data_IF_725781926510
#
_entry.id   IF_725781926510
#
_cell.length_a   1.000
_cell.length_b   1.000
_cell.length_c   1.000
_cell.angle_alpha   90.00
_cell.angle_beta   90.00
_cell.angle_gamma   90.00
#
_symmetry.space_group_name_H-M   'P 1'
#
loop_
_entity.id
_entity.type
_entity.pdbx_description
1 polymer ?
#
# COMPACT_ATOMS: atom_id res chain seq x y z
N UNK A 1 -6.55 23.17 -0.31
CA UNK A 1 -4.93 23.83 -0.24
C UNK A 1 -4.41 23.37 1.52
N UNK A 2 -3.77 22.34 1.28
CA UNK A 2 -3.31 21.76 3.16
C UNK A 2 -2.11 22.17 3.74
N UNK A 3 -1.64 21.12 4.44
CA UNK A 3 -0.22 21.14 5.00
C UNK A 3 0.35 20.05 4.55
N UNK A 4 1.65 19.64 4.48
CA UNK A 4 2.80 18.65 4.59
C UNK A 4 3.25 18.73 5.88
N UNK A 5 3.57 17.64 6.64
CA UNK A 5 4.77 17.51 7.82
C UNK A 5 5.94 17.08 6.89
N UNK A 6 6.95 17.74 7.24
CA UNK A 6 8.32 17.39 7.00
C UNK A 6 9.34 16.86 8.27
N UNK A 7 9.02 17.03 9.50
CA UNK A 7 9.87 16.70 10.32
C UNK A 7 8.94 16.58 11.59
N UNK A 8 8.94 15.33 12.48
CA UNK A 8 8.59 15.42 14.17
C UNK A 8 9.57 15.48 15.07
N UNK A 9 9.22 16.37 15.70
CA UNK A 9 10.83 16.68 16.45
C UNK A 9 9.92 16.84 18.40
N UNK A 10 10.51 15.42 18.58
CA UNK A 10 9.50 15.60 20.11
C UNK A 10 7.85 15.28 20.00
N UNK A 11 7.21 16.22 20.57
CA UNK A 11 5.60 16.64 20.14
C UNK A 11 5.49 18.26 19.03
N UNK A 12 6.49 18.11 18.39
CA UNK A 12 5.98 18.87 17.47
C UNK A 12 6.40 18.72 16.39
N UNK A 13 5.20 18.96 14.85
CA UNK A 13 5.38 18.89 13.82
C UNK A 13 5.57 20.23 12.55
N UNK A 14 6.45 20.35 12.46
CA UNK A 14 7.21 20.97 10.87
C UNK A 14 5.68 20.80 9.92
N UNK A 15 5.17 21.65 9.74
CA UNK A 15 4.04 21.51 8.80
C UNK A 15 4.56 22.64 7.25
N UNK A 16 4.55 22.45 6.38
CA UNK A 16 4.65 23.18 5.10
C UNK A 16 3.01 23.56 4.55
N UNK A 17 2.67 24.79 4.34
CA UNK A 17 1.80 25.09 3.81
C UNK A 17 1.80 25.19 2.30
N UNK A 18 0.65 24.82 1.61
CA UNK A 18 0.93 24.44 0.43
C UNK A 18 0.59 25.25 -0.66
N UNK A 19 -0.13 26.31 0.08
CA UNK A 19 -0.49 27.21 -0.63
C UNK A 19 0.68 28.30 -1.35
N UNK A 20 1.42 28.39 -0.01
CA UNK A 20 2.59 29.85 -0.26
C UNK A 20 4.08 29.17 0.40
N UNK A 21 3.99 28.12 0.96
CA UNK A 21 5.45 27.86 1.00
C UNK A 21 5.66 27.64 2.10
N UNK A 22 5.43 28.69 3.25
CA UNK A 22 5.13 28.70 4.43
C UNK A 22 5.86 27.62 5.35
N UNK A 23 6.77 27.58 6.59
CA UNK A 23 6.84 26.69 7.54
C UNK A 23 6.15 27.10 9.19
N UNK A 24 5.53 25.78 9.40
CA UNK A 24 5.32 26.52 10.96
C UNK A 24 4.92 25.60 11.38
N UNK A 25 5.53 25.28 13.25
CA UNK A 25 5.45 24.55 14.05
C UNK A 25 4.42 24.23 14.70
N UNK A 26 3.98 23.09 14.71
CA UNK A 26 2.46 22.85 15.50
C UNK A 26 2.88 22.00 16.21
N UNK A 27 2.26 22.21 18.01
CA UNK A 27 2.13 21.04 19.02
C UNK A 27 1.31 20.19 18.89
N UNK A 28 1.45 18.99 18.90
CA UNK A 28 0.32 17.61 19.05
C UNK A 28 0.76 16.62 20.05
N UNK A 29 -0.78 16.43 20.68
CA UNK A 29 -0.46 15.06 22.11
C UNK A 29 -0.20 14.25 21.31
N UNK A 30 -1.05 13.44 20.09
CA UNK A 30 -0.85 12.38 18.93
C UNK A 30 -0.79 12.44 17.89
N UNK A 31 -0.07 12.17 17.19
CA UNK A 31 -0.07 11.96 15.61
C UNK A 31 0.32 10.49 15.21
N UNK A 32 -0.61 10.41 14.21
CA UNK A 32 -1.17 8.79 13.45
C UNK A 32 -0.77 8.92 12.17
N UNK A 33 0.08 8.24 11.39
CA UNK A 33 0.36 8.32 10.15
C UNK A 33 -0.13 7.52 9.05
N UNK A 34 -1.43 7.73 8.51
CA UNK A 34 -1.84 6.90 7.39
C UNK A 34 -1.42 7.61 6.16
N UNK A 35 -0.24 7.43 6.16
CA UNK A 35 0.37 7.60 4.57
C UNK A 35 -0.13 6.61 3.23
N UNK A 36 -0.33 5.74 3.72
CA UNK A 36 -0.45 4.31 2.64
C UNK A 36 0.37 3.28 3.46
N UNK A 37 0.67 2.23 2.77
CA UNK A 37 0.82 0.75 3.16
C UNK A 37 2.16 0.84 1.97
N UNK A 38 3.37 0.02 2.29
CA UNK A 38 4.17 -0.66 1.48
C UNK A 38 3.69 -2.03 1.28
N UNK A 39 3.91 -2.68 0.10
CA UNK A 39 3.72 -4.13 -0.42
C UNK A 39 4.49 -4.50 0.32
N UNK A 40 3.84 -6.12 0.92
CA UNK A 40 4.88 -6.64 1.60
C UNK A 40 5.37 -7.98 0.77
N UNK A 41 6.19 -7.63 -0.57
CA UNK A 41 6.56 -9.43 -1.32
C UNK A 41 7.63 -9.59 -0.75
N UNK A 42 7.73 -9.93 0.44
CA UNK A 42 9.50 -10.12 1.08
C UNK A 42 9.24 -12.03 0.70
N UNK A 43 8.27 -12.38 0.10
CA UNK A 43 8.04 -14.10 -0.26
C UNK A 43 9.40 -14.07 -1.02
N UNK A 44 10.44 -14.91 -0.77
CA UNK A 44 11.38 -15.15 -1.77
C UNK A 44 10.50 -16.22 -2.66
N UNK A 45 10.45 -15.80 -4.40
CA UNK A 45 9.62 -16.60 -5.33
C UNK A 45 10.79 -17.30 -6.21
N UNK A 46 12.20 -17.67 -5.55
CA UNK A 46 13.15 -17.70 -6.70
C UNK A 46 12.66 -19.11 -6.39
N UNK A 47 12.37 -19.86 -5.68
CA UNK A 47 12.25 -21.68 -5.29
C UNK A 47 10.94 -21.58 -5.98
N UNK A 48 9.75 -21.06 -6.57
CA UNK A 48 8.30 -20.94 -7.14
C UNK A 48 8.86 -21.28 -8.40
N UNK A 49 9.81 -21.26 -9.41
CA UNK A 49 9.88 -21.47 -10.50
C UNK A 49 9.72 -22.93 -11.23
N UNK A 50 9.68 -23.71 -10.22
CA UNK A 50 9.24 -25.19 -10.35
C UNK A 50 7.68 -25.17 -10.29
N UNK A 51 6.86 -24.15 -10.35
CA UNK A 51 5.77 -24.60 -9.74
C UNK A 51 4.62 -23.90 -11.35
N UNK A 52 3.69 -24.80 -12.29
CA UNK A 52 3.46 -24.62 -13.22
C UNK A 52 2.52 -22.91 -13.00
N UNK A 53 2.57 -22.67 -12.21
CA UNK A 53 2.00 -21.25 -12.24
C UNK A 53 1.30 -20.55 -11.01
N UNK A 54 1.85 -19.63 -10.79
CA UNK A 54 1.87 -18.50 -9.45
C UNK A 54 1.09 -17.38 -9.52
N UNK A 55 0.22 -16.85 -8.56
CA UNK A 55 -0.01 -15.70 -8.42
C UNK A 55 -0.24 -15.13 -7.57
N UNK A 56 0.23 -13.52 -7.70
CA UNK A 56 0.67 -12.41 -6.73
C UNK A 56 -1.12 -11.61 -6.79
N UNK A 57 -1.62 -11.59 -5.56
CA UNK A 57 -2.74 -10.96 -5.57
C UNK A 57 -3.01 -10.12 -4.28
N UNK A 58 -3.99 -9.18 -4.22
CA UNK A 58 -4.18 -8.27 -3.17
C UNK A 58 -2.90 -7.39 -2.55
N UNK A 59 -3.16 -7.44 -1.38
CA UNK A 59 -2.16 -5.85 -1.25
C UNK A 59 -0.75 -6.27 -1.43
N UNK A 60 -0.69 -7.53 -1.76
CA UNK A 60 0.71 -8.25 -1.68
C UNK A 60 1.16 -8.22 -3.30
N UNK A 61 0.39 -7.54 -3.90
CA UNK A 61 0.65 -7.22 -5.39
C UNK A 61 0.10 -5.63 -5.38
N UNK A 62 -0.46 -4.73 -4.67
CA UNK A 62 -0.67 -3.12 -4.63
C UNK A 62 -1.82 -3.09 -3.53
N UNK A 63 -0.87 -2.42 -2.29
CA UNK A 63 -2.50 -1.80 -1.77
C UNK A 63 -3.24 -0.72 -1.95
N UNK A 64 -4.32 -1.75 -1.93
CA UNK A 64 -5.72 -1.07 -2.38
C UNK A 64 -7.01 -1.21 -1.58
N UNK A 65 -7.83 -0.83 -2.14
CA UNK A 65 -9.02 -0.90 -1.64
C UNK A 65 -9.38 -2.24 -1.25
N UNK A 66 -10.82 -2.80 -0.22
CA UNK A 66 -10.76 -4.49 -0.40
C UNK A 66 -11.27 -5.12 -1.39
N UNK A 67 -12.07 -4.14 -2.04
CA UNK A 67 -13.27 -4.47 -3.60
C UNK A 67 -11.72 -4.93 -4.45
N UNK A 68 -10.66 -4.04 -4.64
CA UNK A 68 -9.64 -4.58 -5.77
C UNK A 68 -9.27 -6.13 -5.34
N UNK A 69 -8.91 -6.40 -3.55
CA UNK A 69 -8.32 -7.53 -3.49
C UNK A 69 -9.11 -8.61 -3.89
N UNK A 70 -10.86 -8.75 -3.73
CA UNK A 70 -11.66 -9.69 -3.99
C UNK A 70 -11.70 -10.13 -5.45
N UNK A 71 -11.67 -8.72 -6.16
CA UNK A 71 -11.74 -9.11 -7.71
C UNK A 71 -10.87 -9.28 -8.33
N UNK A 72 -9.68 -9.73 -7.70
CA UNK A 72 -8.44 -10.33 -7.99
C UNK A 72 -8.25 -11.72 -7.24
N UNK A 73 -8.82 -11.83 -6.57
CA UNK A 73 -8.85 -13.41 -6.02
C UNK A 73 -9.74 -14.28 -7.13
N UNK A 74 -11.28 -13.37 -7.39
CA UNK A 74 -11.98 -14.38 -8.13
C UNK A 74 -11.49 -14.30 -9.54
N UNK A 75 -11.08 -13.38 -10.27
CA UNK A 75 -10.41 -13.39 -11.62
C UNK A 75 -9.23 -14.49 -11.71
N UNK A 76 -8.70 -15.29 -10.39
CA UNK A 76 -7.71 -16.15 -10.65
C UNK A 76 -8.29 -17.70 -10.31
N UNK A 77 -9.93 -17.31 -9.87
CA UNK A 77 -10.67 -18.70 -9.29
C UNK A 77 -10.73 -18.59 -10.75
N UNK A 78 -11.53 -17.89 -11.63
CA UNK A 78 -12.10 -18.20 -12.99
C UNK A 78 -10.75 -18.78 -13.86
N UNK A 79 -9.73 -18.37 -13.79
CA UNK A 79 -8.27 -18.48 -14.99
C UNK A 79 -8.22 -19.82 -14.29
N UNK A 80 -7.97 -20.51 -13.26
CA UNK A 80 -7.91 -21.47 -13.01
C UNK A 80 -8.95 -22.88 -12.78
N UNK A 81 -10.25 -22.42 -13.29
CA UNK A 81 -12.03 -23.21 -13.51
C UNK A 81 -11.25 -23.21 -15.13
N UNK A 82 -11.23 -22.40 -16.12
CA UNK A 82 -10.42 -22.15 -17.46
C UNK A 82 -9.83 -23.45 -17.75
N UNK A 83 -8.69 -23.64 -16.89
CA UNK A 83 -7.34 -24.78 -17.07
C UNK A 83 -7.90 -25.91 -17.00
N UNK A 84 -9.09 -26.01 -16.27
CA UNK A 84 -8.96 -27.52 -15.92
C UNK A 84 -10.51 -27.98 -17.32
N UNK A 85 -10.49 -26.76 -18.15
CA UNK A 85 -11.77 -27.52 -18.91
C UNK A 85 -11.01 -28.08 -20.39
N UNK A 86 -9.69 -27.51 -20.70
CA UNK A 86 -8.57 -27.54 -21.31
C UNK A 86 -8.13 -28.70 -21.46
#
# INVERSE_FOLDING_TARGET
LGYEGLKINGKQVQLVNLADNTKEDWEFDRIVCAVGYHQNDTIDISEVDSVKKTYVVGDNRNPRDIMQALYEGMMVAYDLADSFIK
#
